data_IF_300766227972
#
_entry.id   IF_300766227972
#
_cell.length_a   1.000
_cell.length_b   1.000
_cell.length_c   1.000
_cell.angle_alpha   90.00
_cell.angle_beta   90.00
_cell.angle_gamma   90.00
#
_symmetry.space_group_name_H-M   'P 1'
#
loop_
_entity.id
_entity.type
_entity.pdbx_description
1 polymer ?
#
# COMPACT_ATOMS: atom_id res chain seq x y z
N UNK A 1 -20.39 6.73 -31.35
CA UNK A 1 -19.82 7.49 -29.53
C UNK A 1 -19.17 6.18 -28.81
N UNK A 2 -18.09 6.04 -28.58
CA UNK A 2 -17.63 5.01 -27.65
C UNK A 2 -17.92 5.17 -26.24
N UNK A 3 -18.67 4.69 -25.47
CA UNK A 3 -19.04 4.85 -24.02
C UNK A 3 -17.21 4.70 -23.65
N UNK A 4 -16.66 5.52 -23.52
CA UNK A 4 -15.50 5.99 -22.61
C UNK A 4 -15.88 5.63 -21.16
N UNK A 5 -15.46 4.55 -20.68
CA UNK A 5 -15.76 4.06 -19.43
C UNK A 5 -15.60 4.92 -18.49
N UNK A 6 -16.04 5.66 -17.32
CA UNK A 6 -15.30 6.72 -16.54
C UNK A 6 -14.13 6.11 -15.25
N UNK A 7 -13.68 6.67 -15.71
CA UNK A 7 -11.62 6.56 -14.56
C UNK A 7 -11.75 5.48 -13.58
N UNK A 8 -13.01 5.91 -12.65
CA UNK A 8 -13.38 5.22 -11.61
C UNK A 8 -13.51 3.75 -11.53
N UNK A 9 -14.22 3.71 -12.59
CA UNK A 9 -14.81 2.42 -13.12
C UNK A 9 -13.96 1.43 -13.72
N UNK A 10 -13.25 2.01 -14.94
CA UNK A 10 -11.97 1.53 -15.18
C UNK A 10 -11.03 1.36 -14.42
N UNK A 11 -10.91 1.78 -13.40
CA UNK A 11 -9.14 1.64 -12.31
C UNK A 11 -10.56 0.10 -10.98
N UNK A 12 -11.47 -0.15 -10.81
CA UNK A 12 -12.20 -0.88 -10.15
C UNK A 12 -12.27 -2.10 -11.01
N UNK A 13 -12.92 -2.07 -12.18
CA UNK A 13 -12.77 -2.82 -13.41
C UNK A 13 -11.28 -3.68 -13.35
N UNK A 14 -9.98 -3.01 -13.89
CA UNK A 14 -9.05 -3.13 -13.69
C UNK A 14 -8.24 -4.54 -12.60
N UNK A 15 -8.59 -4.01 -11.33
CA UNK A 15 -8.64 -4.47 -10.20
C UNK A 15 -9.37 -5.70 -10.14
N UNK A 16 -10.53 -5.66 -10.04
CA UNK A 16 -11.55 -6.84 -10.32
C UNK A 16 -10.82 -7.88 -11.16
N UNK A 17 -10.21 -7.55 -12.60
CA UNK A 17 -10.32 -8.61 -13.17
C UNK A 17 -8.71 -9.31 -12.67
N UNK A 18 -7.67 -8.36 -12.48
CA UNK A 18 -6.65 -8.72 -11.55
C UNK A 18 -6.73 -9.99 -10.81
N UNK A 19 -7.27 -9.76 -10.33
CA UNK A 19 -8.00 -10.48 -8.82
C UNK A 19 -8.79 -12.01 -9.14
N UNK A 20 -9.08 -11.82 -10.17
CA UNK A 20 -9.56 -13.11 -11.20
C UNK A 20 -9.47 -13.41 -11.89
N UNK A 21 -7.73 -13.11 -12.11
CA UNK A 21 -6.71 -13.50 -13.27
C UNK A 21 -7.30 -13.95 -14.24
N UNK A 22 -8.21 -12.84 -15.13
CA UNK A 22 -8.64 -12.35 -16.14
C UNK A 22 -7.18 -11.48 -16.77
N UNK A 23 -8.08 -11.04 -17.92
CA UNK A 23 -6.69 -10.20 -19.04
C UNK A 23 -7.19 -9.12 -18.82
N UNK A 24 -5.98 -8.23 -18.45
CA UNK A 24 -5.87 -7.05 -17.71
C UNK A 24 -5.80 -6.05 -18.55
N UNK A 25 -5.10 -6.54 -20.23
CA UNK A 25 -4.04 -5.91 -21.22
C UNK A 25 -5.42 -4.42 -21.78
N UNK A 26 -6.82 -4.83 -21.96
CA UNK A 26 -7.54 -3.99 -22.69
C UNK A 26 -7.49 -2.73 -21.38
N UNK A 27 -7.36 -2.65 -20.28
CA UNK A 27 -7.89 -2.07 -19.15
C UNK A 27 -6.32 -1.02 -19.11
N UNK A 28 -5.32 -1.45 -19.28
CA UNK A 28 -3.99 -0.78 -19.25
C UNK A 28 -3.61 -0.20 -19.88
N UNK A 29 -4.39 -0.32 -21.53
CA UNK A 29 -3.92 0.52 -22.50
C UNK A 29 -4.94 1.67 -22.79
N UNK A 30 -6.39 1.51 -21.75
CA UNK A 30 -7.53 2.46 -22.07
C UNK A 30 -6.79 3.19 -20.66
N UNK A 31 -6.09 2.80 -19.74
CA UNK A 31 -5.55 3.73 -18.89
C UNK A 31 -4.54 4.46 -19.54
N UNK A 32 -3.56 4.18 -20.06
CA UNK A 32 -2.46 4.58 -20.60
C UNK A 32 -3.20 6.04 -21.19
N UNK A 33 -4.15 5.43 -22.30
CA UNK A 33 -4.83 6.32 -23.65
C UNK A 33 -5.73 7.23 -22.87
N UNK A 34 -6.29 7.42 -21.67
CA UNK A 34 -7.17 7.98 -21.02
C UNK A 34 -7.13 9.31 -20.60
N UNK A 35 -7.53 10.68 -21.68
CA UNK A 35 -8.08 11.55 -21.80
C UNK A 35 -7.68 12.28 -20.15
N UNK A 36 -6.43 13.40 -20.05
CA UNK A 36 -6.33 14.38 -18.84
C UNK A 36 -7.61 14.99 -18.28
N UNK A 37 -8.39 15.40 -18.91
CA UNK A 37 -9.54 16.04 -19.38
C UNK A 37 -10.86 14.90 -18.24
N UNK A 38 -10.95 13.94 -18.63
CA UNK A 38 -11.74 12.75 -18.11
C UNK A 38 -11.04 12.48 -16.39
N UNK A 39 -10.04 12.11 -16.45
CA UNK A 39 -9.08 11.87 -15.25
C UNK A 39 -9.60 13.13 -14.26
N UNK A 40 -9.39 13.91 -14.71
CA UNK A 40 -9.47 15.90 -13.78
C UNK A 40 -10.97 15.85 -13.29
N UNK A 41 -12.19 15.60 -14.19
CA UNK A 41 -13.39 15.37 -13.79
C UNK A 41 -13.49 14.37 -12.81
N UNK A 42 -13.01 12.97 -12.84
CA UNK A 42 -13.31 12.18 -11.93
C UNK A 42 -12.48 11.93 -10.55
N UNK A 43 -11.36 12.59 -10.68
CA UNK A 43 -10.76 12.94 -9.52
C UNK A 43 -10.72 13.97 -9.08
N UNK A 44 -11.83 14.81 -8.98
CA UNK A 44 -12.48 16.39 -8.64
C UNK A 44 -12.42 16.17 -7.22
N UNK A 45 -12.62 14.87 -6.49
CA UNK A 45 -12.98 15.33 -5.38
C UNK A 45 -11.66 13.59 -4.54
N UNK A 46 -11.50 14.06 -2.69
CA UNK A 46 -11.17 13.08 -1.90
C UNK A 46 -11.64 11.46 -2.27
N UNK A 47 -12.69 11.41 -2.78
CA UNK A 47 -12.73 9.76 -2.65
C UNK A 47 -12.72 9.03 -3.65
N UNK A 48 -12.50 10.12 -5.13
CA UNK A 48 -12.37 9.11 -6.37
C UNK A 48 -10.84 9.59 -6.29
N UNK A 49 -10.07 10.71 -5.86
CA UNK A 49 -8.73 10.75 -5.61
C UNK A 49 -8.29 8.83 -5.11
N UNK A 50 -8.82 8.87 -3.81
CA UNK A 50 -8.58 7.71 -2.86
C UNK A 50 -9.19 6.01 -3.76
N UNK A 51 -10.17 6.19 -4.34
CA UNK A 51 -10.55 5.02 -4.95
C UNK A 51 -10.14 4.84 -6.33
N UNK A 52 -9.72 5.78 -6.72
CA UNK A 52 -8.88 5.72 -7.99
C UNK A 52 -7.06 4.51 -8.56
N UNK A 53 -6.70 5.79 -7.03
CA UNK A 53 -5.46 5.66 -6.85
C UNK A 53 -4.94 4.17 -5.59
N UNK A 54 -6.23 3.99 -4.66
CA UNK A 54 -5.87 2.52 -3.92
C UNK A 54 -6.12 1.51 -5.26
N UNK A 55 -7.24 0.86 -5.88
CA UNK A 55 -7.22 0.24 -7.10
C UNK A 55 -5.86 0.24 -7.79
N UNK A 56 -5.77 1.57 -8.69
CA UNK A 56 -4.52 1.24 -9.91
C UNK A 56 -3.09 0.80 -8.93
N UNK A 57 -2.82 1.27 -7.83
CA UNK A 57 -1.90 0.69 -7.18
C UNK A 57 -1.94 -1.09 -7.07
N UNK A 58 -3.05 -1.38 -6.27
CA UNK A 58 -3.55 -3.07 -5.99
C UNK A 58 -3.10 -3.48 -6.89
N UNK A 59 -3.73 -3.11 -8.15
CA UNK A 59 -3.84 -4.08 -9.35
C UNK A 59 -2.37 -4.12 -9.81
N UNK A 60 -1.91 -3.03 -10.29
CA UNK A 60 -0.74 -3.08 -10.76
C UNK A 60 0.27 -3.72 -9.96
N UNK A 61 0.46 -3.79 -8.34
CA UNK A 61 1.51 -4.66 -7.24
C UNK A 61 1.24 -5.49 -7.86
N UNK A 62 -0.01 -6.04 -7.88
CA UNK A 62 -0.42 -7.72 -8.02
C UNK A 62 0.22 -8.16 -9.66
N UNK A 63 -0.07 -7.48 -10.65
CA UNK A 63 0.22 -7.56 -11.44
C UNK A 63 1.67 -7.86 -11.99
N UNK A 64 2.13 -6.72 -11.52
CA UNK A 64 3.66 -6.70 -11.56
C UNK A 64 4.58 -7.69 -10.59
N UNK A 65 3.89 -8.48 -9.25
CA UNK A 65 4.55 -9.23 -8.51
C UNK A 65 4.48 -10.76 -9.33
N UNK A 66 3.35 -10.62 -10.44
CA UNK A 66 3.10 -12.20 -10.79
C UNK A 66 3.86 -12.14 -12.28
N UNK A 67 4.22 -10.87 -12.88
CA UNK A 67 4.91 -11.13 -13.90
C UNK A 67 6.49 -10.79 -13.44
N UNK A 68 6.79 -10.74 -12.46
CA UNK A 68 8.41 -10.93 -11.64
C UNK A 68 8.63 -12.50 -10.85
N UNK A 69 7.72 -13.41 -10.33
CA UNK A 69 7.63 -14.31 -10.29
C UNK A 69 7.65 -15.31 -10.79
N UNK A 70 8.02 -15.03 -12.24
CA UNK A 70 8.12 -15.59 -12.98
C UNK A 70 9.83 -15.75 -13.58
N UNK A 71 10.07 -14.58 -13.06
CA UNK A 71 11.73 -14.13 -13.00
C UNK A 71 12.69 -14.16 -11.18
N UNK A 72 13.74 -14.91 -11.78
CA UNK A 72 14.58 -15.71 -10.49
C UNK A 72 15.04 -13.76 -9.50
N UNK A 73 14.19 -13.21 -9.91
CA UNK A 73 14.62 -11.29 -8.83
C UNK A 73 14.20 -11.53 -7.47
N UNK A 74 13.70 -12.25 -6.88
CA UNK A 74 13.11 -12.18 -5.44
C UNK A 74 14.45 -12.88 -4.63
N UNK A 75 15.88 -13.15 -5.38
CA UNK A 75 17.17 -13.63 -4.69
C UNK A 75 17.61 -12.43 -4.10
N UNK A 76 17.44 -11.25 -4.34
CA UNK A 76 18.40 -9.80 -4.14
C UNK A 76 18.36 -9.06 -3.22
N UNK A 77 16.93 -8.84 -2.84
CA UNK A 77 17.12 -9.07 -0.81
C UNK A 77 16.55 -7.64 -0.97
N UNK A 78 16.44 -6.54 0.04
CA UNK A 78 15.77 -5.19 -0.32
C UNK A 78 15.83 -4.31 -0.78
N UNK A 79 17.14 -4.07 -1.94
CA UNK A 79 17.72 -2.79 -2.66
C UNK A 79 16.86 -3.54 -3.97
N UNK A 80 16.44 -4.93 -4.24
CA UNK A 80 15.82 -5.07 -5.53
C UNK A 80 14.05 -5.33 -5.52
N UNK A 81 13.96 -5.09 -4.25
CA UNK A 81 12.86 -4.86 -4.20
C UNK A 81 12.72 -3.65 -4.40
N UNK A 82 12.83 -2.87 -3.65
CA UNK A 82 13.01 -1.07 -3.75
C UNK A 82 13.32 -0.81 -5.28
N UNK A 83 14.04 -1.23 -6.06
CA UNK A 83 14.27 -1.12 -7.54
C UNK A 83 12.76 -1.33 -8.39
N UNK A 84 12.02 -2.57 -7.81
CA UNK A 84 10.92 -3.20 -8.30
C UNK A 84 9.93 -1.88 -8.31
N UNK A 85 9.81 -1.30 -7.08
CA UNK A 85 9.08 -0.41 -6.78
C UNK A 85 9.10 0.66 -7.30
N UNK A 86 9.98 1.40 -7.83
CA UNK A 86 10.53 2.55 -8.19
C UNK A 86 10.48 2.63 -9.70
N UNK A 87 10.26 1.47 -10.40
CA UNK A 87 10.45 1.67 -11.77
C UNK A 87 9.15 2.25 -12.47
N UNK A 88 9.02 2.79 -13.51
CA UNK A 88 7.95 3.78 -14.18
C UNK A 88 7.67 2.68 -14.84
N UNK A 89 6.40 1.67 -14.24
CA UNK A 89 5.66 0.79 -14.55
C UNK A 89 3.94 0.73 -15.16
N UNK A 90 3.17 1.82 -14.75
CA UNK A 90 1.73 2.25 -14.53
C UNK A 90 1.38 3.46 -15.33
N UNK A 91 0.91 2.71 -16.58
CA UNK A 91 0.72 4.13 -17.50
C UNK A 91 -0.52 4.57 -17.45
N UNK A 92 -0.75 5.75 -16.65
CA UNK A 92 -2.09 7.06 -16.93
C UNK A 92 -2.22 7.64 -17.60
N UNK A 93 -3.13 8.13 -18.15
CA UNK A 93 -2.91 9.42 -19.14
C UNK A 93 -2.24 10.13 -19.88
N UNK A 94 -1.36 9.19 -20.28
CA UNK A 94 0.16 9.39 -20.93
C UNK A 94 1.06 9.59 -20.05
N UNK A 95 1.23 9.31 -18.99
CA UNK A 95 2.19 9.17 -18.29
C UNK A 95 2.56 8.26 -17.60
N UNK A 96 3.78 7.44 -17.43
CA UNK A 96 4.03 6.23 -16.41
C UNK A 96 4.87 6.59 -15.09
N UNK A 97 4.37 6.16 -14.22
CA UNK A 97 4.01 6.45 -12.87
C UNK A 97 5.13 5.08 -12.16
N UNK A 98 5.63 4.95 -11.21
CA UNK A 98 5.92 4.27 -10.56
C UNK A 98 4.78 3.80 -9.17
N UNK A 99 4.94 2.87 -8.79
CA UNK A 99 4.45 2.37 -7.41
C UNK A 99 4.45 3.50 -6.35
N UNK A 100 5.64 3.57 -5.96
CA UNK A 100 6.25 4.87 -5.23
C UNK A 100 5.51 5.80 -5.47
N UNK A 101 4.99 6.11 -7.10
CA UNK A 101 4.59 8.06 -7.53
C UNK A 101 3.12 7.56 -6.50
N UNK A 102 2.90 6.43 -6.88
CA UNK A 102 1.40 6.24 -6.67
C UNK A 102 1.15 6.29 -4.79
N UNK A 103 1.83 5.83 -4.53
CA UNK A 103 1.92 5.60 -2.62
C UNK A 103 2.41 6.90 -2.26
N UNK A 104 3.44 7.19 -2.70
CA UNK A 104 4.08 8.65 -1.73
C UNK A 104 4.06 9.76 -2.82
N UNK A 105 3.70 9.71 -3.73
CA UNK A 105 3.63 11.01 -4.47
C UNK A 105 2.33 11.56 -4.29
N UNK A 106 1.32 10.66 -4.59
CA UNK A 106 -0.05 10.96 -4.97
C UNK A 106 -0.85 10.41 -3.96
N UNK A 107 -0.82 9.67 -3.26
CA UNK A 107 -1.69 9.24 -1.92
C UNK A 107 -1.19 9.81 -0.85
N UNK A 108 0.38 9.74 -1.01
CA UNK A 108 1.05 10.14 0.95
C UNK A 108 1.00 11.86 0.55
N UNK A 109 0.79 12.30 -0.61
CA UNK A 109 0.81 14.10 -0.71
C UNK A 109 2.27 14.41 -0.72
N UNK A 110 2.64 13.74 -1.59
CA UNK A 110 4.26 14.14 -2.13
C UNK A 110 5.40 14.25 -0.75
N UNK A 111 5.41 12.67 -0.46
CA UNK A 111 6.23 12.31 0.77
C UNK A 111 7.03 11.80 0.58
N UNK A 112 8.78 11.66 0.96
CA UNK A 112 9.40 11.14 1.08
C UNK A 112 9.55 9.50 0.92
N UNK A 113 9.56 8.04 0.37
CA UNK A 113 9.69 6.71 0.97
C UNK A 113 10.06 6.85 2.37
N UNK A 114 11.52 7.30 2.80
CA UNK A 114 12.51 7.37 3.99
C UNK A 114 12.66 8.40 4.84
N UNK A 115 11.15 9.36 4.65
CA UNK A 115 11.35 10.52 5.33
C UNK A 115 10.36 10.19 6.91
N UNK A 116 10.10 8.70 7.03
CA UNK A 116 8.72 8.22 8.76
C UNK A 116 7.81 9.22 8.29
N UNK A 117 7.29 9.82 6.89
CA UNK A 117 5.89 10.36 7.26
C UNK A 117 5.87 11.88 7.34
N UNK A 118 7.50 12.28 7.71
CA UNK A 118 7.61 13.52 8.18
C UNK A 118 8.23 14.38 6.56
N UNK A 119 8.69 13.72 5.67
CA UNK A 119 9.95 14.33 4.95
C UNK A 119 8.66 15.17 3.23
N UNK A 120 8.52 15.86 3.13
CA UNK A 120 7.91 16.14 2.08
C UNK A 120 9.24 15.96 0.56
N UNK A 121 8.82 15.77 -0.48
CA UNK A 121 9.62 15.57 -2.04
C UNK A 121 9.62 16.59 -2.45
N UNK A 122 10.98 17.08 -2.65
CA UNK A 122 11.40 18.20 -2.97
C UNK A 122 11.02 19.24 -4.58
N UNK A 123 10.98 18.06 -5.18
CA UNK A 123 10.53 18.47 -6.40
C UNK A 123 9.34 17.72 -7.26
N UNK A 124 8.06 17.97 -6.61
CA UNK A 124 6.90 16.48 -7.56
C UNK A 124 6.77 17.15 -8.68
N UNK A 125 6.59 16.59 -9.51
CA UNK A 125 5.93 16.84 -11.26
C UNK A 125 4.78 17.50 -11.00
N UNK A 126 4.18 18.41 -12.29
CA UNK A 126 2.93 18.95 -12.56
C UNK A 126 1.78 17.76 -12.67
N UNK A 127 2.14 16.45 -12.71
CA UNK A 127 0.65 15.46 -12.95
C UNK A 127 0.54 15.16 -11.00
N UNK A 128 1.72 15.03 -10.55
CA UNK A 128 1.84 14.67 -9.06
C UNK A 128 0.43 15.93 -8.17
N UNK A 129 1.29 17.30 -8.58
CA UNK A 129 0.89 18.57 -7.85
C UNK A 129 -0.99 18.37 -8.02
N UNK A 130 -1.19 18.01 -9.40
CA UNK A 130 -2.87 18.09 -9.96
C UNK A 130 -2.97 16.85 -9.26
N UNK A 131 -3.22 15.68 -9.28
CA UNK A 131 -3.82 14.24 -8.91
C UNK A 131 -3.57 13.71 -7.35
N UNK A 132 -2.36 14.55 -7.07
CA UNK A 132 -2.43 13.62 -5.36
C UNK A 132 -3.34 14.31 -4.34
N UNK A 133 -3.31 13.79 -3.81
CA UNK A 133 -4.21 14.17 -2.55
C UNK A 133 -4.07 15.51 -1.77
N UNK A 134 -4.99 15.90 -1.29
CA UNK A 134 -4.59 17.51 -0.09
C UNK A 134 -3.70 17.31 1.10
N UNK A 135 -4.03 16.15 1.58
CA UNK A 135 -3.98 15.74 2.86
C UNK A 135 -3.66 14.01 2.79
N UNK A 136 -2.18 13.56 3.64
CA UNK A 136 -2.04 12.46 3.67
C UNK A 136 -3.41 11.60 4.42
N UNK A 137 -4.11 10.61 3.77
CA UNK A 137 -4.83 9.71 5.07
C UNK A 137 -4.47 9.06 5.20
N UNK A 138 -3.70 8.65 6.40
CA UNK A 138 -3.27 7.74 7.10
C UNK A 138 -3.64 6.22 7.33
N UNK A 139 -5.40 6.13 6.79
CA UNK A 139 -5.72 4.84 6.52
C UNK A 139 -5.64 3.84 5.25
N UNK A 140 -4.55 4.59 4.43
CA UNK A 140 -3.85 4.18 3.19
C UNK A 140 -2.94 3.19 3.33
N UNK A 141 -2.48 3.05 4.63
CA UNK A 141 -1.48 2.31 4.97
C UNK A 141 -1.64 0.96 4.99
N UNK A 142 -3.49 0.72 5.44
CA UNK A 142 -3.94 -0.62 5.63
C UNK A 142 -4.41 -1.27 4.33
N UNK A 143 -4.45 -0.39 3.12
CA UNK A 143 -5.45 -0.81 2.00
C UNK A 143 -4.46 -1.09 0.61
N UNK A 144 -3.21 -1.38 1.10
CA UNK A 144 -2.04 -1.33 0.08
C UNK A 144 -1.40 -2.38 0.00
N UNK A 145 -1.39 -3.04 -1.35
CA UNK A 145 -0.91 -4.94 -1.18
C UNK A 145 1.06 -3.98 -1.24
N UNK A 146 1.35 -5.17 0.07
CA UNK A 146 2.88 -4.62 -0.25
C UNK A 146 3.67 -6.60 -0.49
N UNK A 147 3.03 -7.02 -1.17
CA UNK A 147 3.17 -8.46 -1.54
C UNK A 147 3.80 -9.30 0.15
N UNK A 148 3.75 -8.88 1.03
CA UNK A 148 4.34 -9.45 2.12
C UNK A 148 3.29 -10.86 3.19
N UNK A 149 3.29 -11.59 3.83
CA UNK A 149 2.26 -12.67 4.19
C UNK A 149 0.83 -11.95 5.23
N UNK A 150 1.49 -10.77 5.33
CA UNK A 150 0.36 -10.33 6.13
C UNK A 150 -0.62 -9.09 5.97
N UNK A 151 -1.11 -9.13 4.53
CA UNK A 151 -1.44 -8.30 3.70
C UNK A 151 -3.13 -8.02 3.92
N UNK A 152 -3.72 -7.21 4.46
CA UNK A 152 -5.30 -7.16 5.10
C UNK A 152 -5.72 -7.87 3.36
N UNK A 153 -7.12 -8.37 3.10
CA UNK A 153 -7.59 -8.38 2.40
C UNK A 153 -7.78 -7.01 1.34
N UNK A 154 -7.45 -7.26 0.28
CA UNK A 154 -7.57 -5.77 -0.98
C UNK A 154 -9.02 -6.34 -1.52
N UNK A 155 -9.85 -5.24 -0.92
CA UNK A 155 -10.97 -4.03 -1.00
C UNK A 155 -10.97 -3.75 -2.88
N UNK A 156 -12.14 -4.04 -3.50
CA UNK A 156 -12.06 -2.86 -4.50
C UNK A 156 -12.84 -1.39 -4.32
N UNK A 157 -12.16 -0.52 -4.80
CA UNK A 157 -12.52 0.81 -3.80
C UNK A 157 -14.00 1.46 -4.82
N UNK A 158 -14.68 1.75 -4.62
CA UNK A 158 -15.67 2.49 -5.06
C UNK A 158 -15.60 4.15 -4.21
N UNK A 159 -15.63 5.24 -5.16
CA UNK A 159 -15.61 6.62 -4.26
C UNK A 159 -16.89 6.81 -3.59
N UNK A 160 -17.84 6.30 -3.06
CA UNK A 160 -19.12 6.20 -2.68
C UNK A 160 -19.04 5.54 -1.26
N UNK A 161 -18.18 4.30 -1.19
CA UNK A 161 -17.64 3.28 -0.10
C UNK A 161 -16.48 3.15 0.37
N UNK A 162 -15.40 3.87 -0.50
CA UNK A 162 -13.85 4.16 0.08
C UNK A 162 -13.80 4.51 1.60
N UNK A 163 -14.31 5.23 2.17
CA UNK A 163 -14.15 5.56 3.28
C UNK A 163 -14.97 4.37 4.64
N UNK A 164 -15.90 3.95 4.24
CA UNK A 164 -16.05 2.27 4.94
C UNK A 164 -15.33 1.26 4.83
N UNK A 165 -14.64 1.05 3.79
CA UNK A 165 -13.98 -0.08 3.38
C UNK A 165 -12.70 0.16 3.79
N UNK A 166 -12.41 1.79 4.16
CA UNK A 166 -11.31 1.59 5.00
C UNK A 166 -11.11 1.18 6.03
N UNK A 167 -12.20 2.10 6.32
CA UNK A 167 -12.08 1.45 8.12
C UNK A 167 -12.81 -0.18 8.69
N UNK A 168 -13.14 -0.62 7.91
CA UNK A 168 -13.45 -2.16 8.32
C UNK A 168 -12.15 -2.58 8.03
N UNK A 169 -11.11 -2.76 6.61
CA UNK A 169 -9.80 -2.98 6.49
C UNK A 169 -9.37 -2.39 7.92
N UNK A 170 -8.62 -1.98 8.53
CA UNK A 170 -8.09 -0.93 9.96
C UNK A 170 -8.68 -1.65 11.07
N UNK A 171 -9.88 -1.96 11.46
CA UNK A 171 -10.44 -2.63 12.62
C UNK A 171 -9.93 -4.01 12.42
N UNK A 172 -10.04 -4.75 11.63
CA UNK A 172 -9.47 -6.11 11.12
C UNK A 172 -8.13 -6.14 11.19
N UNK A 173 -7.52 -5.14 10.60
CA UNK A 173 -5.98 -5.29 10.94
C UNK A 173 -5.32 -4.98 12.46
N UNK A 174 -6.13 -3.99 13.24
CA UNK A 174 -5.87 -3.42 14.48
C UNK A 174 -6.25 -4.91 15.41
N UNK A 175 -7.42 -5.44 15.17
CA UNK A 175 -7.66 -6.28 16.47
C UNK A 175 -6.95 -7.56 16.04
N UNK A 176 -6.17 -7.89 14.97
CA UNK A 176 -5.39 -8.98 14.99
C UNK A 176 -3.50 -8.92 14.54
N UNK A 177 -3.22 -7.26 14.94
CA UNK A 177 -2.22 -6.79 15.17
C UNK A 177 -1.94 -6.34 16.15
N UNK A 178 -2.80 -5.41 17.28
CA UNK A 178 -2.34 -4.89 18.37
C UNK A 178 -2.62 -5.24 19.11
N UNK A 179 -2.14 -5.16 20.60
CA UNK A 179 -2.05 -5.70 21.83
C UNK A 179 -2.15 -4.65 22.81
N UNK A 180 -2.79 -4.70 23.37
CA UNK A 180 -2.85 -3.49 24.95
C UNK A 180 -2.92 -4.25 25.88
N UNK A 181 -1.69 -3.66 27.22
CA UNK A 181 -1.70 -4.28 28.37
C UNK A 181 -2.09 -3.75 29.25
N UNK A 182 -3.29 -3.17 29.84
CA UNK A 182 -3.93 -2.12 30.41
C UNK A 182 -3.54 -1.54 32.02
N UNK A 183 -2.38 -3.24 32.34
CA UNK A 183 -1.67 -3.04 33.69
C UNK A 183 -0.50 -2.11 33.41
N UNK A 184 0.10 -2.89 32.66
CA UNK A 184 1.71 -2.05 31.92
C UNK A 184 1.29 -0.71 31.37
N UNK A 185 -0.02 -0.67 31.35
CA UNK A 185 -0.10 0.63 30.29
C UNK A 185 0.82 0.72 29.00
N UNK A 186 1.23 0.13 27.98
CA UNK A 186 1.37 -0.55 26.92
C UNK A 186 0.52 -0.81 25.69
N UNK A 187 0.80 -0.42 24.67
CA UNK A 187 -0.01 -0.80 23.12
C UNK A 187 1.47 -1.57 22.50
N UNK A 188 1.03 -2.91 22.86
CA UNK A 188 2.43 -3.41 21.27
C UNK A 188 1.48 -2.85 19.64
N UNK A 189 1.93 -2.46 18.93
CA UNK A 189 1.56 -1.87 17.62
C UNK A 189 2.43 -2.67 16.76
N UNK A 190 2.43 -2.91 14.92
CA UNK A 190 3.21 -2.83 14.06
C UNK A 190 3.99 -1.97 13.55
N UNK A 191 5.59 -2.30 13.10
CA UNK A 191 6.36 -1.39 12.61
C UNK A 191 5.96 -0.61 11.92
N UNK A 192 4.67 -1.14 11.08
CA UNK A 192 4.09 -0.05 9.94
C UNK A 192 3.58 1.73 10.86
N UNK A 193 3.34 1.52 11.79
CA UNK A 193 3.60 3.21 12.20
C UNK A 193 4.26 3.68 13.43
N UNK A 194 5.63 3.27 13.08
CA UNK A 194 6.85 3.38 13.07
C UNK A 194 7.34 4.18 11.65
N UNK A 195 6.98 3.05 10.53
CA UNK A 195 7.65 3.19 9.42
C UNK A 195 6.92 4.85 8.82
N UNK A 196 5.62 4.70 8.85
CA UNK A 196 4.89 6.03 8.62
C UNK A 196 4.63 7.08 9.84
N UNK A 197 5.08 7.18 10.68
CA UNK A 197 5.17 7.72 11.80
C UNK A 197 4.40 9.19 12.10
N UNK A 198 5.22 9.77 10.56
CA UNK A 198 4.85 11.40 10.91
C UNK A 198 3.30 11.20 9.69
N UNK A 199 2.60 10.50 8.73
CA UNK A 199 1.37 10.19 8.25
C UNK A 199 0.74 10.22 9.62
N UNK A 200 0.79 9.55 10.54
CA UNK A 200 -0.41 9.46 11.40
C UNK A 200 0.03 10.80 12.59
N UNK A 201 0.78 11.46 12.27
CA UNK A 201 0.93 12.88 12.96
C UNK A 201 1.60 12.72 14.42
N UNK A 202 2.81 11.34 14.50
CA UNK A 202 3.40 11.50 15.82
C UNK A 202 2.80 10.74 16.22
N UNK A 203 3.63 10.18 17.16
CA UNK A 203 3.39 9.23 18.01
C UNK A 203 1.94 9.74 19.08
N UNK A 204 1.40 10.94 19.10
CA UNK A 204 0.51 11.50 19.86
C UNK A 204 -1.03 10.93 18.74
N UNK A 205 -0.83 11.20 17.45
CA UNK A 205 -1.54 10.59 16.09
C UNK A 205 -1.94 9.64 16.17
N UNK A 206 -0.71 8.52 16.73
CA UNK A 206 -0.71 6.91 16.32
C UNK A 206 -1.69 6.52 17.68
N UNK A 207 -1.55 7.21 18.85
CA UNK A 207 -2.56 7.06 19.95
C UNK A 207 -3.74 7.64 19.79
N UNK A 208 -4.27 8.59 18.94
CA UNK A 208 -5.57 9.01 19.20
C UNK A 208 -5.81 7.91 17.79
N UNK A 209 -5.18 7.71 16.42
CA UNK A 209 -5.79 6.45 15.73
C UNK A 209 -6.23 5.11 16.14
N UNK A 210 -5.27 4.37 17.20
CA UNK A 210 -5.64 3.18 18.00
C UNK A 210 -6.97 3.69 18.96
N UNK A 211 -7.61 4.84 19.44
CA UNK A 211 -8.52 5.15 19.98
C UNK A 211 -9.36 5.29 19.09
N UNK A 212 -9.70 5.61 18.08
CA UNK A 212 -10.48 5.98 16.82
C UNK A 212 -11.13 4.44 16.65
N UNK A 213 -10.33 3.88 16.40
CA UNK A 213 -10.83 2.33 15.81
C UNK A 213 -10.61 1.11 17.47
N UNK A 214 -10.80 1.63 18.16
CA UNK A 214 -10.72 1.08 19.61
C UNK A 214 -10.08 -0.30 19.40
N UNK A 215 -8.65 0.21 19.59
CA UNK A 215 -7.92 -0.63 20.04
C UNK A 215 -6.87 -0.92 21.07
N UNK A 216 -7.35 0.85 21.76
CA UNK A 216 -7.37 1.02 23.26
C UNK A 216 -7.95 1.30 24.04
N UNK A 217 -8.60 1.98 24.94
CA UNK A 217 -9.34 2.39 25.61
C UNK A 217 -9.41 4.02 25.07
N UNK A 218 -10.80 4.83 25.42
CA UNK A 218 -10.71 6.26 24.24
C UNK A 218 -9.94 6.84 25.80
N UNK A 219 -9.49 6.61 27.07
CA UNK A 219 -8.79 7.69 27.92
C UNK A 219 -7.26 7.30 28.19
N UNK A 220 -7.09 6.10 27.54
CA UNK A 220 -5.84 5.56 27.84
C UNK A 220 -4.96 6.29 26.84
N UNK A 221 -3.49 6.33 27.71
CA UNK A 221 -2.06 7.14 26.75
C UNK A 221 -1.13 6.39 27.03
N UNK A 222 -1.20 4.98 26.21
CA UNK A 222 -0.27 3.96 26.56
C UNK A 222 0.98 4.69 26.20
N UNK A 223 2.15 3.77 26.52
CA UNK A 223 3.22 4.17 25.78
C UNK A 223 3.59 2.62 24.75
N UNK A 224 3.93 3.32 23.14
CA UNK A 224 3.99 2.51 22.37
C UNK A 224 5.41 1.84 22.53
N UNK A 225 5.11 0.09 22.01
CA UNK A 225 6.18 -0.64 21.49
C UNK A 225 5.81 -1.39 20.17
N UNK A 226 6.85 -1.42 19.50
CA UNK A 226 6.87 -2.04 17.93
C UNK A 226 7.51 -3.32 18.03
N UNK A 227 6.03 -4.04 17.73
CA UNK A 227 6.46 -5.52 17.42
C UNK A 227 8.42 -5.83 16.73
N UNK A 228 8.56 -6.97 17.34
CA UNK A 228 10.25 -7.54 16.87
C UNK A 228 10.35 -8.53 16.12
N UNK A 229 10.40 -8.34 15.23
CA UNK A 229 10.73 -9.38 14.15
C UNK A 229 11.14 -10.70 14.42
N UNK A 230 10.45 -11.60 14.53
CA UNK A 230 11.45 -12.83 15.30
C UNK A 230 11.78 -13.45 13.30
N UNK A 231 13.13 -13.50 13.38
CA UNK A 231 13.83 -14.01 12.48
C UNK A 231 13.88 -15.37 12.37
N UNK A 232 12.79 -16.36 12.81
CA UNK A 232 12.77 -17.61 13.57
C UNK A 232 11.94 -18.66 12.42
N UNK A 233 11.92 -18.23 11.52
CA UNK A 233 10.99 -18.94 10.43
C UNK A 233 11.91 -19.17 8.75
N UNK A 234 13.08 -18.62 8.77
CA UNK A 234 13.87 -18.94 7.19
C UNK A 234 15.30 -19.61 7.80
N UNK A 235 15.25 -20.19 8.80
CA UNK A 235 16.64 -21.03 8.47
C UNK A 235 16.28 -22.47 9.19
N UNK A 236 15.42 -23.14 8.38
CA UNK A 236 15.18 -24.84 8.36
C UNK A 236 15.70 -24.91 7.17
N UNK A 237 17.49 -24.63 7.00
CA UNK A 237 17.93 -25.55 6.12
C UNK A 237 18.53 -26.63 6.52
N UNK A 238 17.76 -27.78 5.83
CA UNK A 238 18.07 -28.97 6.01
C UNK A 238 19.62 -29.44 6.21
N UNK A 239 20.50 -29.44 7.08
CA UNK A 239 21.21 -29.89 7.32
C UNK A 239 21.68 -31.74 7.51
N UNK A 240 21.07 -32.18 6.28
CA UNK A 240 21.07 -33.77 5.68
C UNK A 240 21.69 -33.99 4.55
N UNK A 241 23.04 -33.32 4.95
CA UNK A 241 23.96 -33.71 3.61
C UNK A 241 25.14 -34.81 4.27
N UNK A 242 24.66 -36.08 4.12
CA UNK A 242 25.68 -37.07 3.89
C UNK A 242 27.17 -37.32 4.63
N UNK A 243 27.04 -38.01 5.76
CA UNK A 243 28.47 -38.31 5.99
C UNK A 243 27.91 -39.82 5.67
N UNK A 244 29.08 -40.46 4.22
CA UNK A 244 29.88 -41.44 4.67
C UNK A 244 31.11 -41.34 3.50
N UNK A 245 31.86 -41.85 3.67
CA UNK A 245 33.12 -42.54 2.47
C UNK A 245 33.98 -41.34 1.60
N UNK A 246 35.16 -40.91 1.95
CA UNK A 246 36.19 -41.51 0.91
C UNK A 246 37.70 -40.98 2.16
N UNK A 247 37.89 -42.13 2.87
CA UNK A 247 39.74 -42.08 3.48
C UNK A 247 39.86 -43.83 3.20
N UNK A 248 40.87 -44.29 1.93
CA UNK A 248 41.77 -45.15 2.11
C UNK A 248 41.43 -46.37 1.99
#
# INVERSE_FOLDING_TARGET
MSTQLDPLSLSADLLYTVKTEGDADPFRERLATLERSQLDRALSNREGKLSFWLNCYNAYAQLLLEEEADDELFEGGLLDQWKFFARDQVPVSGVWLSLNDIEHGLLRSSKLPWGLGYLPRPFPTAFERQFRLAECDPRIHFALSHGDDHCPPTAIYSPRDVDEELDIAIEWFLEENVTYDPEGGTATVPRLFRRFRGDFGGTSGIVAFLREYNAVPTDATPSLEYERIDWSADLDVDMDGDGDDVRR
#
